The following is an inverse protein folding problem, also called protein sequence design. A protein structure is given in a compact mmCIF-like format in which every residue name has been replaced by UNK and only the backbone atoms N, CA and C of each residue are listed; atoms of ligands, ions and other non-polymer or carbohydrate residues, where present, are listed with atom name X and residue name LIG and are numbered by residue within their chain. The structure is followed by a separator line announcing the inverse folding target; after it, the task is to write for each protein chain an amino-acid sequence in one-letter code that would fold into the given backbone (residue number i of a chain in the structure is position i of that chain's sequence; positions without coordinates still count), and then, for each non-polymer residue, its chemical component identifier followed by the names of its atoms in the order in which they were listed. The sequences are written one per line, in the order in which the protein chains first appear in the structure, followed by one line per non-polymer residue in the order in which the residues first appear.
data_IF_133272365101
#
_entry.id   IF_133272365101
#
_cell.length_a   1.000
_cell.length_b   1.000
_cell.length_c   1.000
_cell.angle_alpha   90.00
_cell.angle_beta   90.00
_cell.angle_gamma   90.00
#
_symmetry.space_group_name_H-M   'P 1'
#
loop_
_entity.id
_entity.type
_entity.pdbx_description
1 polymer ?
#
# COMPACT_ATOMS: atom_id res chain seq x y z
N UNK A 1 6.46 37.54 -46.14
CA UNK A 1 7.21 36.53 -45.15
C UNK A 1 7.33 36.86 -44.15
N UNK A 2 6.16 36.31 -43.44
CA UNK A 2 6.41 35.53 -42.47
C UNK A 2 6.92 35.47 -41.73
N UNK A 3 7.01 35.44 -40.64
CA UNK A 3 7.44 34.84 -38.95
C UNK A 3 7.30 35.36 -37.98
N UNK A 4 5.69 34.98 -37.52
CA UNK A 4 5.22 35.09 -36.33
C UNK A 4 5.48 34.31 -35.24
N UNK A 5 6.51 34.35 -34.17
CA UNK A 5 6.46 33.56 -32.79
C UNK A 5 5.16 33.69 -32.37
N UNK A 6 4.47 32.91 -32.03
CA UNK A 6 3.65 33.02 -30.80
C UNK A 6 3.29 33.28 -29.45
N UNK A 7 2.83 33.75 -28.79
CA UNK A 7 2.77 33.63 -27.04
C UNK A 7 2.55 32.00 -26.92
N UNK A 8 3.88 31.67 -25.77
CA UNK A 8 3.33 31.31 -24.55
C UNK A 8 2.84 31.66 -23.78
N UNK A 9 1.45 30.93 -23.10
CA UNK A 9 0.30 31.27 -22.54
C UNK A 9 0.92 31.23 -21.24
N UNK A 10 1.19 32.62 -20.41
CA UNK A 10 1.57 32.62 -19.20
C UNK A 10 -0.09 32.26 -18.64
N UNK A 11 -0.16 31.22 -17.82
CA UNK A 11 -1.23 30.95 -17.00
C UNK A 11 -1.21 32.18 -15.82
N UNK A 12 -2.60 32.64 -15.92
CA UNK A 12 -3.11 33.97 -14.96
C UNK A 12 -3.27 33.46 -13.55
N UNK A 13 -2.69 34.32 -12.71
CA UNK A 13 -2.85 33.76 -10.99
C UNK A 13 -4.16 33.08 -10.57
N UNK A 14 -5.70 33.69 -11.23
CA UNK A 14 -6.46 33.07 -10.83
C UNK A 14 -6.97 31.99 -11.41
N UNK A 15 -5.93 31.19 -12.45
CA UNK A 15 -6.59 30.10 -13.05
C UNK A 15 -5.73 28.62 -12.03
N UNK A 16 -4.17 29.36 -11.85
CA UNK A 16 -3.76 28.71 -10.49
C UNK A 16 -4.10 28.69 -9.69
N UNK A 17 -5.21 29.24 -9.15
CA UNK A 17 -6.30 29.43 -7.63
C UNK A 17 -7.16 28.07 -8.16
N UNK A 18 -7.66 28.19 -9.46
CA UNK A 18 -9.08 27.38 -9.89
C UNK A 18 -8.06 26.26 -9.62
N UNK A 19 -6.85 25.98 -10.24
CA UNK A 19 -6.68 24.41 -10.38
C UNK A 19 -6.00 24.26 -8.83
N UNK A 20 -5.51 24.70 -7.61
CA UNK A 20 -4.98 24.11 -6.43
C UNK A 20 -6.67 24.27 -6.00
N UNK A 21 -7.06 24.68 -6.03
CA UNK A 21 -8.61 24.33 -5.40
C UNK A 21 -9.33 22.76 -6.10
N UNK A 22 -9.23 22.81 -7.44
CA UNK A 22 -9.87 21.39 -7.88
C UNK A 22 -9.35 20.51 -7.43
N UNK A 23 -7.72 20.34 -7.16
CA UNK A 23 -6.85 19.11 -6.71
C UNK A 23 -7.13 19.01 -5.30
N UNK A 24 -7.63 20.13 -4.29
CA UNK A 24 -7.76 19.84 -2.78
C UNK A 24 -9.40 19.33 -2.72
N UNK A 25 -10.10 19.42 -3.44
CA UNK A 25 -11.30 19.44 -3.70
C UNK A 25 -11.50 17.69 -4.17
N UNK A 26 -10.81 17.64 -5.01
CA UNK A 26 -11.06 15.80 -5.27
C UNK A 26 -10.01 15.10 -4.10
N UNK A 27 -9.27 15.27 -3.54
CA UNK A 27 -8.77 15.12 -2.06
C UNK A 27 -10.02 13.89 -1.33
N UNK A 28 -11.11 15.03 -1.19
CA UNK A 28 -12.23 14.58 -0.46
C UNK A 28 -13.22 13.50 -1.33
N UNK A 29 -13.27 13.07 -2.29
CA UNK A 29 -14.04 12.35 -3.42
C UNK A 29 -15.21 12.89 -3.51
N UNK A 30 -15.60 12.26 -4.68
CA UNK A 30 -17.01 12.74 -5.09
C UNK A 30 -18.28 11.77 -4.71
N UNK A 31 -19.87 12.61 -4.53
CA UNK A 31 -20.61 11.52 -4.26
C UNK A 31 -21.39 12.17 -2.95
N UNK A 32 -22.25 11.65 -2.26
CA UNK A 32 -22.44 11.65 -0.92
C UNK A 32 -21.79 10.83 -0.14
N UNK A 33 -21.16 11.10 0.94
CA UNK A 33 -20.22 9.89 1.70
C UNK A 33 -21.49 8.77 2.62
N UNK A 34 -20.47 7.81 2.53
CA UNK A 34 -21.39 6.85 3.26
C UNK A 34 -21.32 7.07 4.91
N UNK A 35 -22.15 6.81 5.13
CA UNK A 35 -22.86 7.14 7.57
C UNK A 35 -22.30 5.36 7.60
N UNK A 36 -22.60 5.61 8.82
CA UNK A 36 -22.31 4.43 9.80
C UNK A 36 -23.56 3.97 10.50
N UNK A 37 -24.73 3.99 9.36
CA UNK A 37 -25.90 3.86 9.74
C UNK A 37 -26.12 2.03 9.72
N UNK A 38 -25.42 1.50 8.92
CA UNK A 38 -25.50 0.01 8.67
C UNK A 38 -24.67 -0.61 10.10
N UNK A 39 -24.10 0.12 10.59
CA UNK A 39 -23.55 -0.35 12.02
C UNK A 39 -24.05 -0.29 13.36
N UNK A 40 -25.93 0.48 13.24
CA UNK A 40 -26.27 1.28 13.80
C UNK A 40 -27.33 0.87 14.41
N UNK A 41 -28.26 0.13 12.95
CA UNK A 41 -29.63 -0.74 12.88
C UNK A 41 -29.47 -1.99 12.56
N UNK A 42 -30.47 -3.06 13.21
CA UNK A 42 -30.60 -4.15 12.35
C UNK A 42 -29.70 -5.16 11.71
N UNK A 43 -28.72 -5.12 12.36
CA UNK A 43 -28.01 -5.75 11.97
C UNK A 43 -27.44 -7.66 12.98
N UNK A 44 -26.82 -8.58 12.08
CA UNK A 44 -26.70 -9.94 12.71
C UNK A 44 -27.13 -9.71 14.27
N UNK A 45 -26.01 -9.13 14.93
CA UNK A 45 -26.08 -8.96 16.46
C UNK A 45 -27.13 -8.46 17.23
N UNK A 46 -28.12 -7.48 16.83
CA UNK A 46 -29.46 -7.92 17.64
C UNK A 46 -30.47 -8.50 17.30
N UNK A 47 -30.51 -9.07 16.09
CA UNK A 47 -30.18 -10.94 16.01
C UNK A 47 -30.24 -11.69 16.67
N UNK A 48 -28.89 -12.10 16.97
CA UNK A 48 -28.62 -12.67 18.05
C UNK A 48 -28.83 -12.53 19.37
N UNK A 49 -28.61 -11.56 19.76
CA UNK A 49 -29.16 -10.76 21.27
C UNK A 49 -30.22 -11.14 21.42
N UNK A 50 -31.74 -11.10 20.41
CA UNK A 50 -33.14 -11.57 20.58
C UNK A 50 -33.04 -13.02 20.91
N UNK A 51 -32.38 -13.64 19.50
CA UNK A 51 -32.34 -14.99 19.83
C UNK A 51 -32.06 -16.06 21.00
N UNK A 52 -31.02 -15.50 21.55
CA UNK A 52 -30.34 -15.86 22.99
C UNK A 52 -30.92 -15.30 24.11
N UNK A 53 -31.96 -14.26 24.23
CA UNK A 53 -32.64 -13.82 24.47
C UNK A 53 -34.08 -14.78 25.06
N UNK A 54 -34.19 -15.14 24.08
CA UNK A 54 -35.89 -15.69 23.65
C UNK A 54 -35.13 -17.60 23.99
N UNK A 55 -34.05 -17.47 23.94
CA UNK A 55 -33.17 -19.28 24.72
C UNK A 55 -33.28 -19.67 26.11
N UNK A 56 -33.61 -18.88 26.75
CA UNK A 56 -33.25 -18.35 28.29
C UNK A 56 -34.59 -19.85 28.45
N UNK A 57 -33.88 -20.22 29.52
CA UNK A 57 -34.22 -22.13 29.96
C UNK A 57 -36.02 -21.62 30.62
N UNK A 58 -37.03 -21.97 30.31
CA UNK A 58 -38.32 -21.37 30.98
C UNK A 58 -38.23 -22.84 31.90
N UNK A 59 -39.70 -22.92 32.45
CA UNK A 59 -40.09 -23.45 33.62
C UNK A 59 -40.39 -24.73 34.09
N UNK A 60 -40.44 -25.37 31.83
CA UNK A 60 -40.24 -26.79 31.79
C UNK A 60 -39.01 -27.57 31.65
N UNK A 61 -37.39 -26.66 31.77
CA UNK A 61 -36.12 -27.12 31.94
C UNK A 61 -35.91 -26.69 33.17
N UNK A 62 -36.00 -27.77 34.64
CA UNK A 62 -35.44 -27.38 35.55
C UNK A 62 -33.86 -28.82 35.89
N UNK A 63 -33.41 -28.08 36.91
CA UNK A 63 -32.23 -28.98 37.48
C UNK A 63 -30.65 -28.15 37.29
N UNK A 64 -29.60 -29.04 37.77
CA UNK A 64 -28.28 -28.42 37.67
C UNK A 64 -28.14 -27.83 35.63
N UNK A 65 -28.42 -28.76 34.89
CA UNK A 65 -27.86 -28.69 33.62
C UNK A 65 -29.35 -27.33 33.08
N UNK A 66 -29.99 -27.17 33.44
CA UNK A 66 -30.30 -25.70 33.00
C UNK A 66 -30.02 -25.03 33.78
N UNK A 67 -29.54 -24.71 35.00
CA UNK A 67 -28.89 -23.39 35.33
C UNK A 67 -27.70 -23.39 34.90
N UNK A 68 -26.65 -24.43 34.51
CA UNK A 68 -25.93 -23.93 33.77
C UNK A 68 -25.24 -23.78 32.58
N UNK A 69 -26.57 -24.01 31.77
CA UNK A 69 -27.14 -23.72 30.87
C UNK A 69 -27.43 -22.47 30.54
N UNK A 70 -28.12 -21.72 31.67
CA UNK A 70 -28.93 -20.41 31.77
C UNK A 70 -27.30 -19.28 32.42
N UNK A 71 -26.37 -19.50 32.77
CA UNK A 71 -25.26 -19.12 33.28
C UNK A 71 -24.01 -18.92 31.56
N UNK A 72 -24.01 -19.98 31.25
CA UNK A 72 -23.67 -19.72 29.79
C UNK A 72 -24.23 -18.86 28.73
N UNK A 73 -25.31 -18.90 28.73
CA UNK A 73 -26.15 -18.39 27.83
C UNK A 73 -26.82 -16.59 28.31
N UNK A 74 -26.30 -16.42 29.95
CA UNK A 74 -25.97 -14.82 30.59
C UNK A 74 -24.90 -14.69 29.50
N UNK A 75 -23.58 -15.46 29.81
CA UNK A 75 -22.35 -15.18 29.46
C UNK A 75 -22.45 -14.38 28.01
N UNK A 76 -23.11 -15.13 27.22
CA UNK A 76 -23.07 -14.99 25.27
C UNK A 76 -23.87 -13.98 25.35
N UNK A 77 -25.16 -13.59 25.81
CA UNK A 77 -25.82 -12.46 25.80
C UNK A 77 -25.12 -11.37 25.68
N UNK A 78 -24.04 -11.44 27.04
CA UNK A 78 -23.26 -10.32 27.36
C UNK A 78 -22.48 -9.64 26.42
N UNK A 79 -21.37 -10.96 25.80
CA UNK A 79 -20.76 -10.77 24.82
C UNK A 79 -21.33 -10.33 23.99
N UNK A 80 -22.58 -10.77 23.42
CA UNK A 80 -22.98 -9.87 21.80
C UNK A 80 -23.90 -8.36 22.37
N UNK A 81 -23.97 -8.24 23.41
CA UNK A 81 -24.30 -6.97 23.79
C UNK A 81 -22.88 -6.08 23.53
N UNK A 82 -21.51 -6.72 24.08
CA UNK A 82 -20.57 -5.58 24.13
C UNK A 82 -19.93 -5.14 22.43
N UNK A 83 -20.26 -6.73 21.44
CA UNK A 83 -20.20 -6.42 20.34
C UNK A 83 -21.01 -5.11 19.66
N UNK A 84 -22.48 -5.19 19.94
CA UNK A 84 -23.50 -4.10 19.38
C UNK A 84 -22.93 -3.13 19.96
N UNK A 85 -22.18 -3.50 21.05
CA UNK A 85 -21.79 -1.33 21.52
C UNK A 85 -20.83 -1.06 20.76
N UNK A 86 -19.58 -1.90 20.50
CA UNK A 86 -18.91 -1.75 19.42
C UNK A 86 -18.95 -0.85 17.69
N UNK A 87 -19.87 -2.21 17.59
CA UNK A 87 -20.71 -1.75 16.10
C UNK A 87 -21.03 -0.43 16.00
N UNK A 88 -22.05 0.42 17.63
CA UNK A 88 -22.38 1.25 16.95
C UNK A 88 -21.42 2.87 17.39
N UNK A 89 -20.35 2.29 18.08
CA UNK A 89 -19.54 3.32 18.53
C UNK A 89 -18.40 3.24 17.04
N UNK A 90 -17.96 2.71 15.99
CA UNK A 90 -18.00 2.65 14.56
C UNK A 90 -18.74 3.31 14.09
N UNK A 91 -19.98 2.91 14.08
CA UNK A 91 -21.22 3.68 13.04
C UNK A 91 -20.81 5.26 13.50
N UNK A 92 -20.72 5.38 14.51
CA UNK A 92 -20.38 7.18 15.02
C UNK A 92 -19.04 7.56 14.67
N UNK A 93 -18.33 6.69 14.46
CA UNK A 93 -16.98 7.47 14.09
C UNK A 93 -16.81 7.36 12.58
N UNK A 94 -17.67 6.51 11.75
CA UNK A 94 -17.96 6.78 10.19
C UNK A 94 -18.99 8.18 10.04
N UNK A 95 -20.26 8.43 10.77
CA UNK A 95 -20.65 9.87 10.66
C UNK A 95 -20.36 10.62 10.56
N UNK A 96 -19.12 10.98 11.56
CA UNK A 96 -18.15 12.48 11.94
C UNK A 96 -16.94 12.32 11.12
N UNK A 97 -16.80 11.05 10.14
CA UNK A 97 -15.88 10.78 8.80
C UNK A 97 -16.88 11.39 7.81
N UNK A 98 -17.94 11.30 7.67
CA UNK A 98 -18.57 11.95 6.81
C UNK A 98 -18.93 13.29 6.52
N UNK A 99 -18.85 13.28 7.79
CA UNK A 99 -19.36 15.20 8.43
C UNK A 99 -17.98 15.98 7.89
N UNK A 100 -16.96 15.41 8.34
CA UNK A 100 -15.84 16.09 7.99
C UNK A 100 -15.44 16.62 6.44
N UNK A 101 -15.87 15.15 5.76
CA UNK A 101 -15.65 15.20 4.59
C UNK A 101 -16.70 16.26 3.33
N UNK A 102 -17.90 16.26 3.69
CA UNK A 102 -18.95 16.98 3.52
C UNK A 102 -18.66 18.38 3.98
N UNK A 103 -18.59 18.73 5.07
CA UNK A 103 -17.91 19.89 5.83
C UNK A 103 -16.83 20.68 4.86
N UNK A 104 -15.56 19.81 4.57
CA UNK A 104 -14.13 20.12 3.59
C UNK A 104 -14.72 20.40 2.75
N UNK A 105 -15.66 19.58 1.92
CA UNK A 105 -16.26 19.99 0.55
C UNK A 105 -16.95 21.44 0.43
N UNK A 106 -18.19 21.56 1.33
CA UNK A 106 -18.89 22.70 1.53
C UNK A 106 -17.65 24.46 1.61
N UNK A 107 -17.03 23.58 2.31
CA UNK A 107 -15.75 25.23 2.72
C UNK A 107 -14.77 25.73 2.01
N UNK A 108 -14.46 24.47 0.82
CA UNK A 108 -13.64 24.72 0.08
C UNK A 108 -14.35 25.30 -1.41
N UNK A 109 -15.81 25.19 -1.65
CA UNK A 109 -16.76 25.43 -2.30
C UNK A 109 -16.93 26.60 -2.09
N UNK A 110 -17.12 27.24 -1.07
CA UNK A 110 -17.31 28.79 -0.49
C UNK A 110 -16.21 29.44 -0.91
N UNK A 111 -14.68 29.27 -0.57
CA UNK A 111 -13.38 29.91 -0.54
C UNK A 111 -12.88 30.00 -1.98
N UNK A 112 -13.44 29.22 -3.06
CA UNK A 112 -13.69 29.24 -4.74
C UNK A 112 -14.97 30.38 -5.26
N UNK A 113 -15.82 30.19 -4.61
CA UNK A 113 -16.81 31.55 -4.70
C UNK A 113 -16.36 32.79 -4.44
N UNK A 114 -15.84 32.60 -3.37
CA UNK A 114 -15.26 34.60 -2.52
C UNK A 114 -14.16 34.66 -3.73
N UNK A 115 -13.18 33.75 -4.17
CA UNK A 115 -12.05 34.32 -4.95
C UNK A 115 -12.69 34.61 -6.37
N UNK A 116 -14.15 34.06 -7.15
CA UNK A 116 -13.56 34.16 -8.06
C UNK A 116 -14.98 35.57 -8.06
N UNK A 117 -15.76 35.88 -6.86
CA UNK A 117 -16.96 36.94 -6.88
C UNK A 117 -15.78 38.48 -6.75
N UNK A 118 -14.49 37.95 -5.94
CA UNK A 118 -13.61 38.85 -6.32
C UNK A 118 -12.72 39.56 -7.76
N UNK A 119 -12.32 38.44 -8.25
CA UNK A 119 -12.12 38.15 -9.52
C UNK A 119 -13.02 38.93 -10.41
N UNK A 120 -14.05 38.74 -10.19
CA UNK A 120 -15.41 39.49 -11.02
C UNK A 120 -15.27 41.09 -11.11
N UNK A 121 -14.67 41.57 -10.07
CA UNK A 121 -15.35 43.07 -9.58
C UNK A 121 -13.71 43.75 -10.29
N UNK A 122 -12.66 42.75 -10.69
CA UNK A 122 -11.63 43.65 -11.14
C UNK A 122 -10.74 43.86 -12.37
N UNK A 123 -10.60 44.69 -13.05
CA UNK A 123 -10.46 44.90 -14.44
C UNK A 123 -9.68 44.18 -15.29
N UNK A 124 -10.06 43.79 -16.36
CA UNK A 124 -9.60 42.83 -17.44
C UNK A 124 -8.03 43.33 -18.03
N UNK A 125 -7.16 43.87 -17.04
CA UNK A 125 -5.75 44.49 -17.53
C UNK A 125 -4.67 43.86 -16.57
N UNK A 126 -3.21 44.37 -16.79
CA UNK A 126 -2.45 43.74 -16.26
C UNK A 126 -2.23 44.30 -14.90
N UNK A 127 -3.31 45.46 -14.78
CA UNK A 127 -3.19 46.44 -12.87
C UNK A 127 -4.14 45.28 -12.28
N UNK A 128 -5.52 44.87 -12.80
CA UNK A 128 -6.04 44.19 -12.52
C UNK A 128 -5.50 42.89 -11.67
N UNK A 129 -4.96 42.00 -12.77
CA UNK A 129 -4.18 40.91 -12.49
C UNK A 129 -2.86 41.47 -10.89
N UNK A 130 -2.89 42.59 -10.77
CA UNK A 130 -2.04 42.63 -9.40
C UNK A 130 -3.07 42.86 -8.68
N UNK A 131 -4.09 43.32 -8.21
CA UNK A 131 -4.90 43.47 -7.63
C UNK A 131 -5.41 41.98 -7.36
N UNK A 132 -5.41 40.81 -8.14
CA UNK A 132 -6.17 39.94 -7.53
C UNK A 132 -5.24 39.00 -6.79
N UNK A 133 -3.75 39.33 -6.94
CA UNK A 133 -2.61 38.41 -5.87
C UNK A 133 -3.09 38.00 -4.51
N UNK A 134 -3.18 39.48 -3.82
CA UNK A 134 -3.61 39.23 -2.40
C UNK A 134 -4.73 38.73 -2.03
N UNK A 135 -5.85 38.76 -2.76
CA UNK A 135 -7.04 37.48 -2.90
C UNK A 135 -6.50 36.26 -3.04
N UNK A 136 -6.02 35.72 -3.79
CA UNK A 136 -5.69 34.78 -4.15
C UNK A 136 -4.61 33.92 -3.60
N UNK A 137 -3.22 34.33 -2.86
CA UNK A 137 -2.78 34.33 -1.55
C UNK A 137 -3.75 34.21 -0.60
N UNK A 138 -4.52 34.50 -0.05
CA UNK A 138 -5.36 34.41 0.85
C UNK A 138 -6.33 33.27 0.90
N UNK A 139 -6.65 33.30 -0.47
CA UNK A 139 -7.59 32.08 -0.80
C UNK A 139 -6.83 30.38 -1.04
N UNK A 140 -5.45 30.32 -1.18
CA UNK A 140 -4.71 29.13 -1.27
C UNK A 140 -4.28 29.11 0.11
N UNK A 141 -4.57 29.85 1.08
CA UNK A 141 -4.12 29.95 2.71
C UNK A 141 -5.42 29.39 3.46
N UNK A 142 -6.76 29.95 2.90
CA UNK A 142 -7.79 29.17 3.78
C UNK A 142 -8.03 27.54 2.68
N UNK A 143 -7.89 27.05 1.80
CA UNK A 143 -7.69 26.34 0.64
C UNK A 143 -6.57 24.65 1.97
N UNK A 144 -5.58 25.53 2.06
CA UNK A 144 -4.88 24.75 2.95
C UNK A 144 -5.21 24.43 4.59
N UNK A 145 -5.07 25.73 5.04
CA UNK A 145 -5.83 25.39 6.28
C UNK A 145 -7.05 24.54 6.14
N UNK A 146 -8.06 24.52 5.52
CA UNK A 146 -9.39 23.25 5.51
C UNK A 146 -8.92 22.07 5.51
N UNK A 147 -7.78 21.94 4.43
CA UNK A 147 -7.59 20.43 3.98
C UNK A 147 -6.85 20.21 4.91
N UNK A 148 -5.81 20.83 6.18
CA UNK A 148 -4.98 20.46 7.34
C UNK A 148 -5.91 20.19 8.52
N UNK A 149 -6.59 21.06 8.66
CA UNK A 149 -8.05 20.87 9.73
C UNK A 149 -8.62 19.67 9.49
N UNK A 150 -9.81 19.52 8.44
CA UNK A 150 -10.16 18.25 8.22
C UNK A 150 -9.14 16.93 8.32
N UNK A 151 -7.92 17.21 7.76
CA UNK A 151 -7.23 15.59 7.83
C UNK A 151 -6.91 15.29 9.23
N UNK A 152 -6.40 16.49 9.93
CA UNK A 152 -6.41 16.64 11.70
C UNK A 152 -7.67 15.78 11.92
N UNK A 153 -8.59 16.07 11.59
CA UNK A 153 -9.99 15.35 12.64
C UNK A 153 -9.92 13.95 11.75
N UNK A 154 -10.14 13.56 10.64
CA UNK A 154 -9.98 12.49 10.12
C UNK A 154 -8.54 11.15 10.55
N UNK A 155 -7.81 11.53 11.03
CA UNK A 155 -6.48 11.47 12.04
C UNK A 155 -7.25 11.07 13.24
N UNK A 156 -8.05 11.78 14.19
CA UNK A 156 -8.48 11.63 15.50
C UNK A 156 -9.70 10.53 15.38
N UNK A 157 -10.36 10.46 14.42
CA UNK A 157 -11.41 9.34 13.89
C UNK A 157 -10.58 8.40 13.82
N UNK A 158 -9.99 8.36 12.82
CA UNK A 158 -9.03 6.74 12.67
C UNK A 158 -8.59 6.38 13.54
N UNK A 159 -7.80 7.05 14.66
CA UNK A 159 -6.94 6.49 15.82
C UNK A 159 -8.66 6.17 16.81
N UNK A 160 -9.27 6.88 16.91
CA UNK A 160 -10.69 6.09 17.32
C UNK A 160 -11.49 4.80 17.19
N UNK A 161 -11.00 5.04 15.76
CA UNK A 161 -11.81 3.08 14.40
C UNK A 161 -10.66 2.21 15.17
N UNK A 162 -9.37 2.47 15.19
CA UNK A 162 -8.13 1.56 16.14
C UNK A 162 -8.38 1.38 16.97
N UNK A 163 -9.06 1.66 18.02
CA UNK A 163 -9.30 1.76 19.77
C UNK A 163 -10.35 0.84 19.52
N UNK A 164 -11.11 1.02 18.94
CA UNK A 164 -12.24 0.42 18.45
C UNK A 164 -12.11 -1.32 18.13
N UNK A 165 -11.13 -1.45 17.05
CA UNK A 165 -11.32 -2.60 16.49
C UNK A 165 -10.28 -3.33 17.41
N UNK A 166 -9.30 -2.56 18.43
CA UNK A 166 -8.71 -3.33 19.33
C UNK A 166 -9.70 -4.41 20.26
N UNK A 167 -10.40 -3.08 20.67
CA UNK A 167 -11.38 -3.81 21.67
C UNK A 167 -12.42 -4.89 20.76
N UNK A 168 -12.72 -5.24 19.77
CA UNK A 168 -13.25 -5.97 18.73
C UNK A 168 -12.44 -7.39 18.98
N UNK A 169 -11.29 -7.13 19.25
CA UNK A 169 -9.86 -8.64 19.04
C UNK A 169 -9.91 -8.78 20.49
N UNK A 170 -9.99 -7.75 21.32
CA UNK A 170 -10.03 -8.42 22.55
C UNK A 170 -11.45 -9.32 23.36
N UNK A 171 -12.24 -9.10 22.67
CA UNK A 171 -13.76 -9.89 22.86
C UNK A 171 -13.47 -10.55 22.23
N UNK A 172 -12.60 -11.48 20.98
CA UNK A 172 -12.46 -12.30 20.20
C UNK A 172 -11.67 -13.69 20.75
N UNK A 173 -10.55 -13.32 21.88
CA UNK A 173 -9.68 -13.97 22.01
C UNK A 173 -10.14 -15.40 22.80
N UNK A 174 -9.64 -16.54 22.56
CA UNK A 174 -9.81 -18.35 22.67
C UNK A 174 -9.74 -19.01 23.79
N UNK A 175 -9.91 -18.31 25.15
CA UNK A 175 -10.21 -18.98 26.21
C UNK A 175 -11.08 -19.61 26.53
N UNK A 176 -11.73 -20.56 25.80
CA UNK A 176 -12.89 -21.56 25.99
C UNK A 176 -12.60 -22.75 24.95
N UNK A 177 -12.14 -24.11 25.92
CA UNK A 177 -12.68 -25.32 25.66
C UNK A 177 -11.22 -26.08 24.79
N UNK A 178 -10.23 -26.77 25.23
CA UNK A 178 -9.48 -27.59 24.68
C UNK A 178 -10.54 -28.88 24.96
N UNK A 179 -11.40 -29.56 23.42
CA UNK A 179 -12.39 -30.48 23.68
C UNK A 179 -11.51 -31.55 22.58
N UNK A 180 -11.43 -33.04 22.98
CA UNK A 180 -10.47 -33.83 22.55
C UNK A 180 -10.74 -34.12 21.40
N UNK A 181 -9.79 -34.63 20.15
CA UNK A 181 -9.89 -34.94 19.46
C UNK A 181 -8.89 -36.53 19.18
N UNK A 182 -8.82 -37.21 18.18
CA UNK A 182 -8.72 -38.77 18.76
C UNK A 182 -6.89 -39.27 18.25
N UNK A 183 -6.80 -39.99 19.46
CA UNK A 183 -5.20 -40.67 19.06
C UNK A 183 -5.75 -41.18 17.67
N UNK A 184 -4.86 -41.16 16.75
CA UNK A 184 -4.89 -42.68 15.80
C UNK A 184 -3.97 -43.60 15.43
N UNK A 185 -3.47 -44.75 15.86
CA UNK A 185 -2.24 -45.45 15.41
C UNK A 185 -2.04 -46.42 14.06
N UNK A 186 -0.85 -46.16 14.15
CA UNK A 186 -0.40 -46.92 12.96
C UNK A 186 -0.65 -46.79 11.26
N UNK A 187 0.12 -47.71 10.80
CA UNK A 187 1.18 -48.95 10.80
C UNK A 187 2.30 -48.57 10.52
N UNK A 188 3.85 -49.29 10.68
CA UNK A 188 4.93 -49.32 10.27
C UNK A 188 5.11 -49.84 8.35
N UNK A 189 5.73 -49.08 7.98
CA UNK A 189 6.27 -49.64 6.49
C UNK A 189 7.13 -49.27 6.12
N UNK A 190 8.39 -50.22 6.70
CA UNK A 190 9.23 -49.71 6.85
C UNK A 190 9.94 -50.83 4.49
N UNK A 191 9.56 -50.34 3.76
CA UNK A 191 10.13 -50.42 2.52
C UNK A 191 11.35 -49.43 1.71
N UNK A 192 12.07 -49.95 1.34
CA UNK A 192 12.99 -49.16 0.50
C UNK A 192 12.39 -48.51 -0.40
N UNK A 193 12.62 -47.31 -0.61
CA UNK A 193 12.45 -45.95 -1.50
C UNK A 193 13.28 -45.82 -2.66
N UNK A 194 12.75 -45.79 -3.66
CA UNK A 194 13.45 -45.67 -4.95
C UNK A 194 14.44 -44.72 -4.99
N UNK A 195 15.52 -44.26 -5.55
CA UNK A 195 16.67 -43.04 -6.17
C UNK A 195 16.07 -42.16 -5.51
N UNK A 196 15.87 -41.51 -4.63
CA UNK A 196 16.10 -40.20 -4.43
C UNK A 196 17.17 -39.38 -4.95
N UNK A 197 16.40 -38.15 -5.95
CA UNK A 197 17.32 -37.08 -6.57
C UNK A 197 18.16 -36.59 -4.75
N UNK A 198 19.45 -36.28 -5.47
CA UNK A 198 20.66 -36.14 -4.36
C UNK A 198 19.11 -34.32 -3.54
N UNK A 199 19.52 -34.65 -2.48
CA UNK A 199 18.68 -33.76 -1.46
C UNK A 199 19.63 -32.55 -1.03
N UNK A 200 18.80 -31.74 -1.68
CA UNK A 200 18.72 -30.49 -1.61
C UNK A 200 19.52 -30.09 -0.55
N UNK A 201 20.60 -29.16 -0.38
CA UNK A 201 20.97 -28.76 1.53
C UNK A 201 20.22 -27.96 2.07
N UNK A 202 19.44 -26.86 1.38
CA UNK A 202 18.35 -26.11 1.81
C UNK A 202 16.53 -27.10 2.29
N UNK A 203 16.39 -28.02 1.34
CA UNK A 203 15.34 -28.86 2.04
C UNK A 203 15.74 -29.62 3.22
N UNK A 204 17.17 -30.04 3.09
CA UNK A 204 17.30 -30.90 4.29
C UNK A 204 17.56 -30.14 5.46
N UNK A 205 17.82 -29.02 5.34
CA UNK A 205 18.30 -27.76 6.75
C UNK A 205 17.03 -27.58 7.00
N UNK A 206 15.48 -27.70 6.42
CA UNK A 206 14.34 -26.88 6.54
C UNK A 206 14.09 -28.46 7.05
N UNK A 207 13.83 -29.69 6.65
CA UNK A 207 13.52 -31.08 7.88
C UNK A 207 13.79 -31.28 8.80
N UNK A 208 15.29 -31.42 8.92
CA UNK A 208 16.06 -30.78 10.22
C UNK A 208 15.64 -30.41 11.27
N UNK A 209 15.48 -28.70 10.78
CA UNK A 209 14.84 -27.83 11.63
C UNK A 209 13.08 -28.38 11.88
N UNK A 210 12.70 -28.85 11.19
CA UNK A 210 10.88 -29.14 11.44
C UNK A 210 10.26 -28.03 10.45
N UNK A 211 10.68 -27.27 9.62
CA UNK A 211 10.08 -26.74 9.06
C UNK A 211 9.31 -27.15 7.28
N UNK A 212 9.72 -28.07 7.22
CA UNK A 212 9.69 -28.73 5.97
C UNK A 212 9.25 -29.86 5.84
N UNK A 213 7.34 -30.25 5.55
CA UNK A 213 7.22 -31.76 5.78
C UNK A 213 6.94 -32.01 3.91
N UNK A 214 7.55 -33.20 3.57
CA UNK A 214 7.11 -33.54 2.22
C UNK A 214 7.91 -32.69 1.26
N UNK A 215 8.26 -33.04 -0.29
CA UNK A 215 9.32 -32.16 -0.92
C UNK A 215 8.61 -31.06 -1.20
N UNK A 216 9.64 -30.33 -1.88
CA UNK A 216 9.80 -28.98 -2.14
C UNK A 216 8.98 -28.68 -3.50
N UNK A 217 8.22 -27.47 -3.75
CA UNK A 217 7.10 -27.55 -4.69
C UNK A 217 7.03 -25.82 -5.16
N UNK A 218 6.70 -25.70 -6.18
CA UNK A 218 5.98 -24.53 -6.93
C UNK A 218 7.64 -23.48 -7.05
N UNK A 219 6.99 -22.06 -6.28
CA UNK A 219 7.53 -21.28 -5.96
C UNK A 219 8.71 -21.48 -4.36
N UNK A 220 8.23 -21.97 -3.64
CA UNK A 220 8.86 -22.72 -2.41
C UNK A 220 10.15 -23.28 -2.74
N UNK A 221 10.35 -24.54 -3.68
CA UNK A 221 11.09 -24.85 -4.68
C UNK A 221 11.96 -23.88 -5.16
N UNK A 222 11.31 -22.78 -6.14
CA UNK A 222 12.38 -21.88 -6.47
C UNK A 222 13.17 -21.18 -5.72
N UNK A 223 12.30 -21.09 -4.42
CA UNK A 223 13.25 -19.75 -3.36
C UNK A 223 14.45 -20.82 -2.91
N UNK A 224 14.23 -22.03 -2.76
CA UNK A 224 15.77 -22.34 -2.36
C UNK A 224 16.71 -22.73 -3.63
N UNK A 225 16.48 -22.81 -4.78
CA UNK A 225 17.13 -22.71 -6.12
C UNK A 225 17.69 -21.94 -5.89
N UNK A 226 17.40 -20.59 -6.07
CA UNK A 226 17.26 -19.10 -5.88
C UNK A 226 18.63 -19.26 -4.29
N UNK A 227 18.37 -19.45 -3.77
CA UNK A 227 18.94 -19.71 -2.54
C UNK A 227 20.25 -19.94 -2.89
N UNK A 228 20.16 -21.42 -3.63
CA UNK A 228 21.85 -22.11 -4.10
C UNK A 228 22.45 -21.65 -4.77
N UNK A 229 21.83 -20.52 -6.08
CA UNK A 229 22.62 -20.32 -7.03
C UNK A 229 22.78 -18.93 -6.45
N UNK A 230 22.82 -18.32 -5.43
CA UNK A 230 23.57 -17.13 -5.08
C UNK A 230 24.08 -17.24 -3.54
N UNK A 231 24.08 -18.53 -3.16
CA UNK A 231 24.84 -18.69 -2.59
C UNK A 231 24.44 -18.53 -0.77
N UNK A 232 23.64 -18.35 -0.88
CA UNK A 232 22.35 -17.82 0.61
C UNK A 232 22.87 -19.14 1.41
N UNK A 233 23.89 -19.03 2.86
CA UNK A 233 23.98 -20.15 3.89
C UNK A 233 21.93 -20.52 4.08
N UNK A 234 22.55 -22.24 4.57
CA UNK A 234 21.15 -23.05 4.55
C UNK A 234 20.58 -22.26 6.25
N UNK A 235 21.13 -21.82 6.67
CA UNK A 235 21.03 -21.47 8.45
C UNK A 235 19.96 -19.78 7.74
N UNK A 236 20.69 -18.97 6.80
CA UNK A 236 20.06 -18.14 6.58
C UNK A 236 17.90 -18.31 6.24
N UNK A 237 18.38 -19.58 5.36
CA UNK A 237 16.55 -19.92 4.71
C UNK A 237 16.15 -20.14 5.86
N UNK A 238 16.30 -21.24 7.07
CA UNK A 238 15.86 -22.06 7.76
C UNK A 238 15.28 -20.71 9.05
N UNK A 239 16.02 -19.73 8.82
CA UNK A 239 15.72 -18.71 10.43
C UNK A 239 14.95 -17.46 9.53
N UNK A 240 14.71 -17.41 8.37
CA UNK A 240 13.07 -16.51 7.27
C UNK A 240 12.70 -17.91 7.56
N UNK A 241 12.12 -18.56 7.46
CA UNK A 241 11.45 -19.71 7.28
C UNK A 241 10.94 -19.41 8.37
N UNK A 242 11.76 -19.86 9.64
CA UNK A 242 11.00 -20.09 11.24
C UNK A 242 10.45 -18.73 11.82
N UNK A 243 11.26 -17.57 11.52
CA UNK A 243 11.07 -16.44 12.46
C UNK A 243 9.98 -15.79 11.48
N UNK A 244 9.41 -16.01 10.03
CA UNK A 244 7.90 -15.10 9.69
C UNK A 244 7.49 -16.55 8.90
N UNK A 245 7.36 -17.48 9.44
CA UNK A 245 6.25 -18.66 9.38
C UNK A 245 6.31 -18.95 7.47
N UNK A 246 7.14 -18.79 7.04
CA UNK A 246 7.44 -19.42 5.84
C UNK A 246 7.02 -20.53 5.46
N UNK A 247 6.06 -20.91 4.56
CA UNK A 247 5.75 -22.13 4.00
C UNK A 247 5.67 -22.81 2.78
N UNK A 248 5.28 -23.35 1.78
CA UNK A 248 4.75 -23.40 0.73
C UNK A 248 4.00 -22.47 0.08
N UNK A 249 2.66 -22.49 1.27
CA UNK A 249 1.63 -21.83 1.18
C UNK A 249 1.54 -20.55 1.20
N UNK A 250 2.68 -19.80 1.87
CA UNK A 250 3.54 -18.82 1.95
C UNK A 250 3.07 -18.05 0.53
N UNK A 251 4.15 -18.89 -0.71
CA UNK A 251 3.82 -18.46 -2.33
C UNK A 251 2.98 -18.70 -3.18
N UNK A 252 1.97 -19.40 -2.64
CA UNK A 252 0.88 -19.71 -3.47
C UNK A 252 -0.36 -17.93 -3.79
N UNK A 253 0.18 -17.00 -3.07
CA UNK A 253 -0.08 -15.55 -3.55
C UNK A 253 0.44 -15.58 -4.74
N UNK A 254 1.41 -15.85 -5.33
CA UNK A 254 1.92 -15.61 -6.48
C UNK A 254 1.36 -16.27 -7.42
N UNK A 255 0.53 -17.27 -7.42
CA UNK A 255 0.26 -18.40 -8.05
C UNK A 255 -1.08 -16.94 -9.12
N UNK A 256 -1.19 -17.44 -10.61
CA UNK A 256 -1.77 -16.51 -11.17
C UNK A 256 -1.36 -14.70 -11.63
N UNK A 257 -0.44 -14.41 -10.81
CA UNK A 257 0.34 -13.71 -11.23
C UNK A 257 1.76 -14.23 -12.41
N UNK A 258 1.73 -13.02 -13.57
CA UNK A 258 2.72 -13.20 -14.74
C UNK A 258 4.06 -12.87 -14.05
N UNK A 259 4.61 -14.22 -13.56
CA UNK A 259 6.74 -14.03 -13.80
C UNK A 259 7.01 -13.24 -14.89
N UNK A 260 7.77 -12.29 -14.65
CA UNK A 260 8.47 -11.48 -15.79
C UNK A 260 10.21 -11.53 -14.91
N UNK A 261 11.17 -12.27 -15.88
CA UNK A 261 12.30 -11.77 -15.31
C UNK A 261 13.09 -10.88 -16.08
N UNK A 262 14.12 -10.01 -15.31
CA UNK A 262 15.03 -9.06 -15.77
C UNK A 262 16.32 -9.98 -16.45
N UNK A 263 17.13 -9.59 -16.87
CA UNK A 263 18.62 -9.91 -17.79
C UNK A 263 19.40 -10.56 -16.61
N UNK A 264 19.12 -10.28 -14.97
CA UNK A 264 20.18 -11.10 -14.01
C UNK A 264 19.23 -12.27 -13.55
N UNK A 265 17.76 -12.50 -14.37
CA UNK A 265 16.99 -13.94 -13.66
C UNK A 265 16.36 -13.50 -12.39
N UNK A 266 16.20 -12.19 -12.20
CA UNK A 266 15.47 -11.99 -10.99
C UNK A 266 13.65 -11.64 -11.51
N UNK A 267 13.07 -12.54 -10.69
CA UNK A 267 12.17 -12.68 -10.88
C UNK A 267 10.81 -11.23 -10.42
N UNK A 268 10.04 -10.79 -11.49
CA UNK A 268 8.98 -10.05 -10.80
C UNK A 268 7.61 -10.40 -11.36
N UNK A 269 6.49 -9.76 -10.60
CA UNK A 269 4.92 -10.44 -10.90
C UNK A 269 3.86 -9.40 -11.23
N UNK A 270 3.71 -9.36 -12.24
CA UNK A 270 2.43 -8.55 -13.25
C UNK A 270 1.62 -9.17 -12.45
N UNK A 271 1.07 -8.15 -11.61
CA UNK A 271 -0.56 -8.21 -10.72
C UNK A 271 -1.68 -8.92 -12.06
N UNK A 272 -2.67 -9.64 -11.77
CA UNK A 272 -4.32 -9.50 -12.35
C UNK A 272 -4.59 -8.49 -12.10
N UNK A 273 -5.77 -7.80 -12.74
CA UNK A 273 -7.03 -7.05 -12.31
C UNK A 273 -7.49 -7.67 -10.80
N UNK A 274 -8.12 -6.78 -9.73
CA UNK A 274 -9.30 -6.97 -9.34
C UNK A 274 -7.89 -7.62 -7.78
N UNK A 275 -6.64 -7.54 -8.19
CA UNK A 275 -5.61 -8.15 -6.83
C UNK A 275 -6.02 -7.56 -5.85
N UNK A 276 -6.33 -7.82 -4.63
CA UNK A 276 -6.41 -6.88 -3.17
C UNK A 276 -4.96 -6.62 -2.27
N UNK A 277 -5.05 -5.63 -2.04
CA UNK A 277 -4.27 -4.80 -1.00
C UNK A 277 -3.49 -5.35 -0.64
N UNK A 278 -4.37 -6.63 0.30
CA UNK A 278 -3.55 -7.61 1.14
C UNK A 278 -2.41 -8.71 0.03
N UNK A 279 -3.39 -9.12 -0.75
CA UNK A 279 -2.27 -10.12 -1.73
C UNK A 279 -1.77 -9.49 -2.32
N UNK A 280 -1.54 -8.13 -2.44
CA UNK A 280 -0.60 -7.67 -3.28
C UNK A 280 0.98 -6.86 -2.43
N UNK A 281 0.17 -6.79 -1.37
CA UNK A 281 1.02 -6.84 0.27
C UNK A 281 1.86 -7.98 0.04
N UNK A 282 1.46 -8.84 0.49
CA UNK A 282 1.82 -9.99 0.70
C UNK A 282 2.51 -10.81 -0.63
N UNK A 283 2.53 -10.59 -2.04
CA UNK A 283 3.09 -10.73 -3.14
C UNK A 283 4.42 -10.09 -3.24
N UNK A 284 4.36 -8.91 -3.14
CA UNK A 284 5.68 -8.00 -2.78
C UNK A 284 6.39 -8.51 -2.14
N UNK A 285 6.44 -8.45 -0.75
CA UNK A 285 7.17 -9.33 0.00
C UNK A 285 7.59 -10.59 -0.11
N UNK A 286 6.82 -11.67 -0.59
CA UNK A 286 6.60 -13.08 -1.47
C UNK A 286 7.80 -13.10 -2.17
N UNK A 287 7.84 -12.06 -3.20
CA UNK A 287 8.88 -11.72 -4.46
C UNK A 287 10.03 -10.90 -3.77
N UNK A 288 10.70 -10.56 -2.91
CA UNK A 288 11.50 -9.99 -2.77
C UNK A 288 12.09 -11.69 -1.94
N UNK A 289 11.48 -12.30 -1.01
CA UNK A 289 11.61 -13.30 -0.23
C UNK A 289 11.87 -14.67 -1.45
N UNK A 290 11.36 -14.76 -2.45
CA UNK A 290 11.59 -15.62 -3.37
C UNK A 290 13.05 -15.46 -4.32
N UNK A 291 13.04 -13.79 -4.54
CA UNK A 291 14.65 -13.65 -5.08
C UNK A 291 16.17 -13.60 -4.29
N UNK A 292 15.54 -14.14 -2.97
CA UNK A 292 17.20 -13.73 -2.16
C UNK A 292 17.97 -12.51 -2.14
N UNK A 293 17.53 -11.33 -2.05
CA UNK A 293 17.89 -9.94 -2.13
C UNK A 293 17.73 -9.50 -3.57
N UNK A 294 18.34 -8.34 -3.76
CA UNK A 294 18.31 -7.42 -5.21
C UNK A 294 19.56 -8.02 -5.80
N UNK A 295 20.04 -8.15 -5.70
CA UNK A 295 21.52 -8.34 -6.17
C UNK A 295 22.53 -6.65 -6.43
N UNK A 296 22.08 -5.57 -5.61
CA UNK A 296 22.48 -4.58 -5.79
C UNK A 296 23.72 -4.53 -5.80
N UNK A 297 24.38 -5.67 -4.68
CA UNK A 297 25.87 -4.99 -4.85
C UNK A 297 26.62 -5.38 -5.55
N UNK A 298 26.15 -6.25 -6.91
CA UNK A 298 26.55 -6.69 -8.46
C UNK A 298 26.11 -5.36 -9.03
N UNK A 299 24.87 -4.55 -9.10
CA UNK A 299 24.99 -3.44 -9.97
C UNK A 299 26.26 -2.83 -10.09
N UNK A 300 26.80 -2.66 -11.31
CA UNK A 300 27.57 -1.53 -11.50
C UNK A 300 28.56 -0.36 -11.01
N UNK A 301 27.80 0.58 -10.56
CA UNK A 301 27.36 1.61 -9.76
C UNK A 301 26.00 1.55 -8.85
N UNK A 302 27.13 1.98 -7.26
CA UNK A 302 26.13 1.76 -6.16
C UNK A 302 26.15 3.36 -5.37
N UNK A 303 24.72 3.74 -4.72
CA UNK A 303 25.00 4.53 -4.21
C UNK A 303 25.00 4.46 -2.57
N UNK A 304 24.61 3.44 -2.32
CA UNK A 304 24.56 2.90 -0.58
C UNK A 304 25.27 1.38 -0.88
N UNK A 305 25.56 0.77 0.13
CA UNK A 305 25.72 -0.61 0.90
C UNK A 305 24.41 -1.24 0.54
N UNK A 306 24.61 -2.73 0.40
CA UNK A 306 23.26 -3.58 0.26
C UNK A 306 23.24 -3.88 1.81
N UNK A 307 21.57 -3.74 2.06
CA UNK A 307 21.21 -4.93 3.44
C UNK A 307 21.21 -6.50 3.03
N UNK A 308 22.11 -7.10 3.97
CA UNK A 308 22.42 -8.56 3.38
C UNK A 308 20.72 -9.37 3.45
N UNK A 309 20.60 -10.37 2.49
CA UNK A 309 19.56 -11.09 2.85
C UNK A 309 19.86 -11.94 3.89
N UNK A 310 18.51 -11.64 4.73
CA UNK A 310 18.40 -12.15 6.40
C UNK A 310 16.83 -11.80 6.48
N UNK A 311 16.65 -12.73 7.16
CA UNK A 311 15.34 -12.68 8.48
C UNK A 311 15.09 -10.90 9.26
N UNK A 312 16.35 -10.68 9.62
CA UNK A 312 16.41 -8.94 10.38
C UNK A 312 15.86 -8.06 8.85
N UNK A 313 16.15 -8.67 7.58
CA UNK A 313 16.12 -7.56 6.47
C UNK A 313 14.91 -8.27 6.10
N UNK A 314 14.10 -9.06 6.04
CA UNK A 314 12.48 -9.46 5.84
C UNK A 314 11.64 -8.83 6.70
N UNK A 315 12.27 -8.75 8.17
CA UNK A 315 11.22 -7.93 9.13
C UNK A 315 11.14 -6.73 9.25
N UNK A 316 12.39 -5.95 8.44
CA UNK A 316 12.51 -4.60 7.82
C UNK A 316 11.36 -3.74 7.02
N UNK A 317 11.36 -5.07 5.75
CA UNK A 317 10.34 -4.70 4.52
C UNK A 317 9.05 -4.96 5.49
N UNK A 318 8.83 -6.31 5.88
CA UNK A 318 7.38 -6.11 6.91
C UNK A 318 7.15 -5.34 7.79
N UNK A 319 7.97 -4.60 8.46
CA UNK A 319 7.69 -3.10 9.37
C UNK A 319 7.36 -1.56 8.44
N UNK A 320 7.99 -1.83 7.31
CA UNK A 320 7.83 -0.93 6.00
C UNK A 320 6.75 -0.89 5.57
N UNK A 321 6.45 -1.92 4.66
CA UNK A 321 5.05 -2.15 4.68
C UNK A 321 3.49 -2.10 5.23
N UNK A 322 3.88 -2.42 6.54
CA UNK A 322 3.12 -1.91 7.78
C UNK A 322 2.69 -0.37 8.20
N UNK A 323 3.87 0.21 8.06
CA UNK A 323 4.11 1.59 8.04
C UNK A 323 3.00 2.23 6.87
N UNK A 324 3.86 1.84 5.63
CA UNK A 324 2.60 1.83 4.65
C UNK A 324 1.58 1.17 3.95
N UNK A 325 1.13 0.59 5.27
CA UNK A 325 -0.23 -0.28 4.48
C UNK A 325 -1.31 0.45 4.02
N UNK A 326 -1.29 1.90 3.95
CA UNK A 326 -2.60 2.71 3.14
C UNK A 326 -2.43 2.87 1.43
N UNK A 327 -0.86 2.52 1.19
CA UNK A 327 -0.89 2.17 0.03
C UNK A 327 -0.83 1.25 -0.36
N UNK A 328 -1.38 0.32 0.12
CA UNK A 328 -2.10 -1.25 -0.28
C UNK A 328 -3.22 -1.15 -0.20
N UNK A 329 -3.81 -0.69 1.16
CA UNK A 329 -5.20 -0.72 1.38
C UNK A 329 -6.23 0.24 0.67
N UNK A 330 -5.58 1.38 -0.04
CA UNK A 330 -6.38 2.00 -0.85
C UNK A 330 -6.10 2.14 -2.40
N UNK A 331 -4.49 2.44 -2.21
CA UNK A 331 -3.91 2.66 -3.53
C UNK A 331 -4.16 2.04 -4.72
N UNK A 332 -3.96 0.52 -4.74
CA UNK A 332 -3.83 -0.62 -5.22
C UNK A 332 -4.85 -0.78 -6.08
N UNK A 333 -6.12 -0.74 -5.41
CA UNK A 333 -7.52 -0.79 -5.89
C UNK A 333 -7.91 0.60 -6.63
N UNK A 334 -7.78 1.92 -6.19
CA UNK A 334 -7.40 3.11 -7.14
C UNK A 334 -6.65 2.90 -8.77
N UNK A 335 -5.28 2.28 -8.29
CA UNK A 335 -4.64 2.59 -10.04
C UNK A 335 -5.13 0.82 -10.84
N UNK A 336 -6.03 0.53 -10.29
CA UNK A 336 -6.17 -0.89 -11.30
C UNK A 336 -7.72 0.10 -11.62
N UNK A 337 -8.65 0.73 -10.91
CA UNK A 337 -10.00 0.72 -11.01
C UNK A 337 -9.74 2.54 -12.20
N UNK A 338 -8.77 2.89 -12.21
CA UNK A 338 -8.17 3.88 -13.04
C UNK A 338 -7.37 3.51 -14.22
N UNK A 339 -7.77 2.28 -14.38
CA UNK A 339 -6.41 1.47 -16.38
C UNK A 339 -5.12 1.07 -15.60
N UNK A 340 -4.62 1.63 -14.77
CA UNK A 340 -3.57 1.35 -14.44
C UNK A 340 -2.70 -0.09 -14.14
N UNK A 341 -1.21 -0.51 -14.31
CA UNK A 341 -1.38 -1.58 -13.72
C UNK A 341 -0.13 -1.67 -12.67
N UNK A 342 -0.04 -2.95 -12.25
CA UNK A 342 0.85 -3.01 -10.95
C UNK A 342 1.71 -4.11 -10.92
N UNK A 343 2.98 -4.09 -10.48
CA UNK A 343 4.05 -5.24 -10.72
C UNK A 343 4.36 -5.52 -8.91
N UNK A 344 5.02 -6.75 -8.75
CA UNK A 344 5.61 -6.78 -7.40
C UNK A 344 7.32 -6.45 -7.84
N UNK A 345 7.66 -6.28 -6.88
CA UNK A 345 9.32 -6.02 -7.49
C UNK A 345 10.61 -6.40 -6.65
N UNK A 346 11.93 -7.14 -6.85
CA UNK A 346 12.71 -7.92 -5.93
C UNK A 346 13.06 -7.04 -4.42
N UNK A 347 13.05 -5.42 -4.18
CA UNK A 347 12.78 -5.04 -3.01
C UNK A 347 11.76 -4.73 -2.45
N UNK A 348 10.98 -5.73 -2.41
CA UNK A 348 9.58 -5.69 -1.53
C UNK A 348 8.47 -4.25 -1.69
N UNK A 349 8.66 -3.66 -3.00
CA UNK A 349 7.52 -3.06 -3.29
C UNK A 349 6.86 -3.02 -4.64
N UNK A 350 5.99 -2.45 -4.61
CA UNK A 350 5.11 -2.38 -6.05
C UNK A 350 5.68 -1.59 -7.16
N UNK A 351 5.87 -1.56 -8.42
CA UNK A 351 5.80 -0.82 -9.49
C UNK A 351 4.82 -0.77 -10.30
N UNK A 352 4.38 0.64 -10.76
CA UNK A 352 3.12 0.57 -11.64
C UNK A 352 3.33 1.44 -12.53
N UNK A 353 2.26 1.60 -13.88
CA UNK A 353 1.95 2.65 -14.86
C UNK A 353 1.22 2.52 -15.12
N UNK A 354 0.16 3.43 -15.31
CA UNK A 354 -0.97 4.52 -16.10
C UNK A 354 -1.39 4.56 -14.68
N UNK A 355 -2.84 5.08 -14.92
CA UNK A 355 -4.20 5.60 -13.76
C UNK A 355 -3.99 7.17 -14.16
N UNK A 356 -5.42 8.08 -13.29
CA UNK A 356 -5.68 9.21 -14.22
C UNK A 356 -4.83 10.03 -14.22
N UNK A 357 -5.26 11.50 -14.41
CA UNK A 357 -4.68 13.07 -14.30
C UNK A 357 -3.86 13.48 -13.56
N UNK A 358 -4.76 13.08 -11.99
CA UNK A 358 -4.07 13.34 -10.83
C UNK A 358 -2.40 13.39 -10.27
N UNK A 359 -1.78 12.10 -11.10
CA UNK A 359 -0.64 11.87 -11.28
C UNK A 359 0.20 12.44 -12.39
N UNK A 360 -0.46 13.25 -12.87
CA UNK A 360 0.52 14.51 -14.15
C UNK A 360 1.31 15.32 -13.40
N UNK A 361 0.75 15.45 -12.23
CA UNK A 361 1.63 16.65 -10.93
C UNK A 361 2.80 16.72 -10.13
N UNK A 362 3.38 15.51 -9.87
CA UNK A 362 4.23 15.01 -9.48
C UNK A 362 5.52 14.41 -10.13
N UNK A 363 5.44 14.27 -11.23
CA UNK A 363 7.28 13.90 -11.99
C UNK A 363 7.57 14.77 -12.61
N UNK A 364 8.74 14.97 -12.02
CA UNK A 364 9.96 15.46 -12.69
C UNK A 364 11.04 14.15 -12.17
N UNK A 365 11.66 13.94 -13.47
CA UNK A 365 12.70 13.08 -13.18
C UNK A 365 13.04 11.34 -13.71
N UNK A 366 11.70 10.90 -13.41
CA UNK A 366 11.82 9.31 -13.64
C UNK A 366 10.59 8.14 -13.11
N UNK A 367 10.25 9.07 -12.31
CA UNK A 367 8.74 8.45 -11.47
C UNK A 367 8.45 9.36 -10.39
N UNK A 368 7.71 8.92 -9.22
CA UNK A 368 7.50 8.96 -8.13
C UNK A 368 7.04 8.17 -7.14
N UNK A 369 7.75 8.08 -6.49
CA UNK A 369 7.20 6.92 -4.74
C UNK A 369 6.25 7.49 -4.24
N UNK A 370 5.38 6.45 -3.61
CA UNK A 370 4.25 6.95 -2.65
C UNK A 370 3.72 5.71 -1.99
N UNK A 371 4.09 6.10 -1.12
CA UNK A 371 4.18 4.95 0.24
C UNK A 371 5.27 3.65 -0.19
N UNK A 372 4.60 2.26 -0.82
CA UNK A 372 5.30 1.18 -1.29
C UNK A 372 5.18 0.95 -2.85
N UNK A 373 4.47 2.06 -3.24
CA UNK A 373 4.27 2.44 -4.61
C UNK A 373 5.04 2.69 -5.95
N UNK A 374 5.88 2.87 -6.82
CA UNK A 374 7.09 3.36 -7.48
C UNK A 374 6.01 3.56 -8.84
N UNK A 375 5.49 4.70 -8.99
CA UNK A 375 5.05 4.82 -9.96
C UNK A 375 5.95 5.13 -11.09
N UNK A 376 5.95 4.82 -12.26
CA UNK A 376 6.84 5.15 -13.30
C UNK A 376 6.25 6.15 -14.09
N UNK A 377 6.90 7.31 -14.72
CA UNK A 377 6.38 8.07 -15.19
C UNK A 377 6.82 8.04 -16.71
N UNK A 378 5.45 7.01 -17.14
CA UNK A 378 5.08 7.00 -18.58
C UNK A 378 3.32 7.26 -18.68
N UNK A 379 2.95 8.14 -19.34
CA UNK A 379 1.70 8.67 -19.25
C UNK A 379 0.55 8.00 -20.13
N UNK A 380 -0.59 7.54 -19.29
CA UNK A 380 -0.94 6.74 -20.51
C UNK A 380 -0.79 5.88 -21.30
N UNK A 381 -0.09 4.90 -21.49
CA UNK A 381 0.92 3.94 -22.48
C UNK A 381 -0.56 3.29 -23.00
N UNK A 382 -0.19 2.90 -23.97
CA UNK A 382 -1.30 1.86 -25.11
C UNK A 382 -1.28 0.39 -24.17
N UNK A 383 -0.65 -0.02 -23.62
CA UNK A 383 -0.37 -1.18 -22.76
C UNK A 383 0.30 -0.89 -21.62
N UNK A 384 -0.08 -0.82 -20.65
CA UNK A 384 1.09 -0.14 -19.14
C UNK A 384 1.41 -1.73 -18.78
N UNK A 385 0.82 -2.61 -18.69
CA UNK A 385 1.28 -4.28 -18.62
C UNK A 385 2.57 -4.50 -19.55
N UNK A 386 2.37 -4.21 -20.84
CA UNK A 386 3.58 -4.37 -21.90
C UNK A 386 4.66 -3.33 -21.53
N UNK A 387 4.26 -2.51 -21.18
CA UNK A 387 5.74 -1.48 -20.99
C UNK A 387 5.88 -1.83 -19.85
N UNK A 388 5.60 -2.31 -18.55
CA UNK A 388 5.97 -2.49 -17.33
C UNK A 388 7.09 -4.23 -17.73
N UNK A 389 6.77 -5.08 -18.43
CA UNK A 389 7.45 -6.19 -19.24
C UNK A 389 8.49 -5.79 -19.91
N UNK A 390 8.09 -4.38 -20.83
CA UNK A 390 9.59 -3.92 -21.38
C UNK A 390 10.88 -3.48 -20.41
N UNK A 391 10.30 -2.63 -19.52
CA UNK A 391 11.12 -2.06 -18.31
C UNK A 391 12.07 -3.66 -17.95
N UNK A 392 11.17 -4.23 -17.34
CA UNK A 392 12.12 -5.42 -16.84
C UNK A 392 12.61 -5.96 -17.27
N UNK A 393 12.24 -6.75 -18.97
CA UNK A 393 13.27 -7.21 -19.66
C UNK A 393 14.61 -6.67 -19.78
N UNK A 394 14.44 -5.52 -20.09
CA UNK A 394 15.44 -4.02 -20.47
C UNK A 394 16.45 -4.54 -19.24
N UNK A 395 15.99 -3.88 -18.22
CA UNK A 395 16.94 -3.72 -16.64
C UNK A 395 17.36 -2.57 -16.80
N UNK A 396 16.64 -1.59 -17.26
CA UNK A 396 17.23 -0.18 -17.45
C UNK A 396 15.97 0.69 -16.94
N UNK A 397 15.95 1.86 -17.00
CA UNK A 397 14.78 2.94 -16.46
C UNK A 397 14.74 3.10 -17.93
N UNK A 398 13.08 3.60 -18.08
CA UNK A 398 12.22 3.71 -19.07
C UNK A 398 12.14 5.39 -18.57
N UNK A 399 11.78 6.33 -19.94
CA UNK A 399 11.22 7.49 -19.72
C UNK A 399 10.23 7.80 -20.67
N UNK A 400 9.32 8.60 -20.25
CA UNK A 400 8.32 9.32 -21.60
C UNK A 400 8.75 9.41 -23.05
N UNK A 401 7.94 8.72 -23.84
CA UNK A 401 8.34 9.15 -25.61
C UNK A 401 7.35 9.95 -26.06
N UNK A 402 7.23 10.81 -26.70
CA UNK A 402 6.12 11.45 -27.60
C UNK A 402 4.87 11.02 -28.02
N UNK A 403 4.99 9.70 -28.03
CA UNK A 403 3.51 8.40 -28.43
C UNK A 403 2.95 8.36 -27.02
N UNK A 404 3.13 8.51 -26.25
CA UNK A 404 2.47 8.14 -24.70
C UNK A 404 3.33 6.92 -24.29
N UNK A 405 4.45 5.80 -24.93
CA UNK A 405 5.05 4.61 -24.36
C UNK A 405 6.40 5.44 -24.18
N UNK A 406 6.79 4.93 -22.91
CA UNK A 406 7.88 4.45 -22.58
C UNK A 406 9.68 3.91 -23.64
N UNK A 407 10.66 4.58 -23.23
CA UNK A 407 11.53 4.30 -24.08
C UNK A 407 12.88 4.05 -23.02
N UNK A 408 13.45 2.64 -23.37
CA UNK A 408 15.23 3.08 -22.45
C UNK A 408 15.57 4.36 -22.34
N UNK A 409 15.91 5.02 -21.36
CA UNK A 409 16.81 6.27 -21.43
C UNK A 409 18.51 6.19 -21.73
N UNK A 410 18.43 7.26 -22.49
CA UNK A 410 20.21 7.38 -22.98
C UNK A 410 20.83 7.24 -22.10
N UNK A 411 20.92 7.83 -20.49
CA UNK A 411 21.52 7.54 -19.93
C UNK A 411 22.12 5.76 -19.57
N UNK A 412 20.90 4.95 -20.01
CA UNK A 412 21.29 3.59 -19.51
C UNK A 412 21.05 3.34 -17.94
N UNK A 413 20.19 3.84 -16.87
CA UNK A 413 19.81 4.06 -15.54
C UNK A 413 19.85 2.38 -14.98
N UNK A 414 20.35 1.64 -14.80
CA UNK A 414 20.05 0.43 -14.21
C UNK A 414 18.81 0.44 -13.52
N UNK A 415 17.67 -0.72 -13.55
CA UNK A 415 16.60 -0.72 -12.61
C UNK A 415 16.83 -0.96 -11.56
N UNK A 416 17.75 -1.82 -10.99
CA UNK A 416 18.01 -1.54 -9.45
C UNK A 416 18.31 -0.72 -9.15
N UNK A 417 19.25 0.03 -9.51
CA UNK A 417 19.98 1.51 -8.86
C UNK A 417 18.81 2.36 -8.86
N UNK A 418 17.62 2.25 -9.58
CA UNK A 418 16.47 3.16 -9.40
C UNK A 418 15.58 2.57 -8.55
N UNK A 419 15.36 0.97 -8.42
CA UNK A 419 14.18 0.84 -7.30
C UNK A 419 14.77 0.66 -6.05
N UNK A 420 16.34 1.00 -6.10
CA UNK A 420 16.91 1.18 -4.49
C UNK A 420 16.86 2.57 -4.31
N UNK A 421 16.99 3.46 -5.12
CA UNK A 421 16.68 4.83 -5.04
C UNK A 421 15.25 4.98 -4.37
N UNK A 422 14.32 4.34 -4.85
CA UNK A 422 12.51 4.59 -4.58
C UNK A 422 12.39 3.60 -2.98
N UNK A 423 13.54 2.98 -3.15
CA UNK A 423 12.86 2.14 -1.86
C UNK A 423 13.39 3.30 -0.69
N UNK A 424 14.16 4.28 -0.73
CA UNK A 424 14.88 4.82 0.10
C UNK A 424 13.67 5.95 0.21
N UNK A 425 12.62 6.40 -0.80
CA UNK A 425 11.92 7.26 -0.74
C UNK A 425 10.50 6.32 0.45
N UNK A 426 10.13 5.41 -0.51
CA UNK A 426 9.47 4.70 0.83
C UNK A 426 9.80 4.44 2.11
N UNK A 427 11.19 4.20 2.07
CA UNK A 427 11.36 4.14 4.04
C UNK A 427 11.40 5.60 4.43
N UNK A 428 11.29 6.49 4.10
CA UNK A 428 11.06 7.89 4.05
C UNK A 428 9.51 7.62 4.73
N UNK A 429 8.50 7.05 3.58
CA UNK A 429 6.81 7.50 4.14
C UNK A 429 6.87 6.74 5.28
N UNK A 430 7.42 5.50 5.39
CA UNK A 430 7.35 4.87 6.20
C UNK A 430 7.66 5.59 8.18
N UNK A 431 8.87 6.13 7.48
CA UNK A 431 9.62 7.13 9.19
C UNK A 431 8.75 7.73 9.52
N UNK A 432 8.01 8.66 8.60
CA UNK A 432 7.31 10.02 8.11
C UNK A 432 6.06 10.26 8.63
N UNK A 433 5.71 8.78 8.42
CA UNK A 433 3.80 8.76 8.15
C UNK A 433 3.41 9.79 6.97
N UNK A 434 2.28 8.94 6.10
CA UNK A 434 1.58 10.05 5.51
C UNK A 434 1.45 11.46 5.43
N UNK A 435 0.83 12.24 6.92
CA UNK A 435 0.87 13.32 7.62
C UNK A 435 2.43 14.23 7.44
N UNK A 436 3.46 13.50 7.65
CA UNK A 436 4.79 13.75 8.59
C UNK A 436 5.38 14.25 6.91
N UNK A 437 5.17 13.17 5.44
CA UNK A 437 5.86 14.21 4.17
C UNK A 437 4.51 14.98 3.72
N UNK A 438 3.46 15.35 3.96
CA UNK A 438 2.46 16.47 3.81
C UNK A 438 2.94 17.73 4.73
N UNK A 439 3.68 17.33 6.09
CA UNK A 439 4.19 18.57 6.22
C UNK A 439 5.35 18.80 5.88
N UNK A 440 6.35 18.20 6.15
CA UNK A 440 7.55 18.87 5.06
C UNK A 440 7.91 19.17 3.95
N UNK A 441 6.28 18.46 2.85
CA UNK A 441 6.06 19.21 1.69
C UNK A 441 5.49 20.40 1.53
N UNK A 442 4.85 21.18 2.76
CA UNK A 442 3.99 22.25 2.55
C UNK A 442 4.44 23.35 3.89
N UNK A 443 5.63 22.72 4.34
CA UNK A 443 6.84 23.60 5.26
C UNK A 443 7.97 24.15 4.36
N UNK A 444 8.14 23.47 3.33
CA UNK A 444 9.26 23.73 2.41
C UNK A 444 9.64 23.53 0.84
N UNK A 445 9.37 24.54 0.21
CA UNK A 445 10.11 24.49 -1.26
C UNK A 445 9.20 23.67 -2.17
N UNK A 446 8.28 23.84 -2.90
CA UNK A 446 7.68 23.60 -3.81
C UNK A 446 7.89 23.43 -5.52
N UNK A 447 9.81 23.87 -5.41
CA UNK A 447 9.88 23.76 -6.79
C UNK A 447 11.74 22.98 -6.57
N UNK A 448 11.97 22.69 -5.33
CA UNK A 448 13.45 22.04 -4.81
C UNK A 448 13.01 20.26 -4.55
N UNK A 449 11.78 19.42 -4.35
CA UNK A 449 11.78 18.42 -4.00
C UNK A 449 12.73 17.83 -4.88
N UNK A 450 12.54 17.95 -6.22
CA UNK A 450 13.49 17.53 -7.58
C UNK A 450 14.40 17.78 -7.98
N UNK A 451 15.37 19.02 -7.24
CA UNK A 451 16.62 19.64 -7.65
C UNK A 451 16.70 19.80 -6.09
N UNK A 452 18.12 18.91 -6.09
CA UNK A 452 19.28 19.10 -5.17
C UNK A 452 18.53 19.70 -3.35
N UNK A 453 17.77 18.76 -2.87
CA UNK A 453 16.92 18.44 -1.79
C UNK A 453 17.81 17.46 -0.81
N UNK A 454 17.84 17.65 0.52
CA UNK A 454 18.54 16.41 1.40
C UNK A 454 17.91 14.91 0.94
N UNK A 455 16.93 15.12 1.16
CA UNK A 455 15.98 13.88 0.75
C UNK A 455 16.31 13.07 -0.35
N UNK A 456 16.57 13.49 -1.30
CA UNK A 456 17.13 13.10 -2.38
C UNK A 456 18.75 12.72 -2.78
N UNK A 457 19.32 13.23 -1.72
CA UNK A 457 20.75 13.14 -1.76
C UNK A 457 21.40 12.10 -0.34
N UNK A 458 19.98 11.56 -0.02
CA UNK A 458 19.66 10.70 1.19
C UNK A 458 19.41 9.38 0.41
N UNK A 459 18.85 9.65 -0.64
CA UNK A 459 17.92 8.48 -1.64
C UNK A 459 19.12 7.78 -2.74
N UNK A 460 20.06 8.77 -2.78
CA UNK A 460 21.24 8.34 -3.90
C UNK A 460 20.80 9.06 -5.08
N UNK A 461 21.73 8.82 -6.30
CA UNK A 461 21.33 9.52 -7.47
C UNK A 461 21.97 10.94 -7.45
N UNK A 462 22.89 11.08 -6.86
CA UNK A 462 23.49 12.74 -6.55
C UNK A 462 24.32 12.91 -7.70
N UNK A 463 24.84 12.04 -8.84
CA UNK A 463 25.79 11.65 -9.73
C UNK A 463 24.77 12.53 -10.93
N UNK A 464 23.45 12.86 -10.95
CA UNK A 464 22.69 13.11 -11.68
C UNK A 464 22.07 11.99 -12.63
N UNK A 465 22.25 11.11 -12.18
CA UNK A 465 21.58 9.98 -12.85
C UNK A 465 20.27 9.58 -13.44
N UNK A 466 19.39 10.62 -13.40
CA UNK A 466 18.32 11.23 -14.02
C UNK A 466 18.34 12.28 -15.65
N UNK A 467 19.78 12.52 -15.55
CA UNK A 467 20.21 13.29 -16.41
C UNK A 467 20.64 12.79 -17.76
#
# INVERSE_FOLDING_TARGET
MLLHRGPGVLMSVLEGFLSTWADARATFGQGAPQTGEPFKTDGPLSRAQSHLAAATPGSSWSGTASTAYDAANTEHRLKVAEFAGLDRRMGEQIDRAAQVVAGGRNDLDAVRTWVLDAAARVPQSAAGQQMLVPVVQRGLSDVADIVKRSNGELNSIATTIRGIGNEYSALGDPKRGKGDEPQNFGPDGNGPEPDKPPENKYEKALRDAGLLNGPADGYYKKWLENAERRGVPPEVIVDIARRHHITPDSFKVLDGMEEVKDPDGKSYFLMPKGTSGADARKAALMTYILNCGTDYDKAGKKDFKETPYSADEVQRIIDRQNANSWSYDQDVGFVDGNGGRLMTTPNGMLMGLGGNQLQDMYSEGGGSTWGDIFMVNIDDPTDAADQLRKIVKSGVAWYPGPDGNGYPGANQLDLDRLLHHEERHSQQWARMGYLGFIDAYVTGKVAEIFTDHPMEKDAGLHDGGYR
#
